data_IF_448176110495
#
_entry.id   IF_448176110495
#
_cell.length_a   1.000
_cell.length_b   1.000
_cell.length_c   1.000
_cell.angle_alpha   90.00
_cell.angle_beta   90.00
_cell.angle_gamma   90.00
#
_symmetry.space_group_name_H-M   'P 1'
#
loop_
_entity.id
_entity.type
_entity.pdbx_description
1 polymer ?
#
# COMPACT_ATOMS: atom_id res chain seq x y z
N UNK A 1 -6.15 -4.53 22.58
CA UNK A 1 -7.63 -5.17 21.25
C UNK A 1 -6.32 -4.63 20.31
N UNK A 2 -5.58 -5.67 19.11
CA UNK A 2 -5.23 -5.52 18.14
C UNK A 2 -6.10 -4.75 16.95
N UNK A 3 -5.62 -3.82 16.62
CA UNK A 3 -6.18 -3.40 14.95
C UNK A 3 -6.25 -3.78 14.22
N UNK A 4 -7.40 -3.84 13.09
CA UNK A 4 -8.12 -4.79 12.07
C UNK A 4 -7.09 -4.33 10.96
N UNK A 5 -6.69 -4.52 10.13
CA UNK A 5 -5.60 -4.53 8.28
C UNK A 5 -6.87 -3.27 7.96
N UNK A 6 -7.82 -2.94 7.85
CA UNK A 6 -8.65 -1.71 7.25
C UNK A 6 -8.48 -0.52 8.65
N UNK A 7 -8.21 -1.34 9.76
CA UNK A 7 -7.56 0.14 10.94
C UNK A 7 -6.72 0.87 10.36
N UNK A 8 -5.61 -0.18 10.27
CA UNK A 8 -4.43 0.51 10.03
C UNK A 8 -3.94 0.94 8.65
N UNK A 9 -4.66 0.66 7.67
CA UNK A 9 -4.86 1.22 6.02
C UNK A 9 -5.41 2.90 6.40
N UNK A 10 -6.85 3.05 6.97
CA UNK A 10 -7.40 4.08 7.35
C UNK A 10 -6.85 5.19 8.51
N UNK A 11 -5.54 4.61 9.25
CA UNK A 11 -4.88 5.04 10.05
C UNK A 11 -3.96 5.99 9.13
N UNK A 12 -3.30 5.24 8.28
CA UNK A 12 -1.99 5.44 7.61
C UNK A 12 -2.92 6.61 6.77
N UNK A 13 -3.72 6.75 5.66
CA UNK A 13 -3.81 6.92 5.09
C UNK A 13 -4.56 8.67 5.29
N UNK A 14 -4.86 8.78 6.99
CA UNK A 14 -5.65 9.84 7.41
C UNK A 14 -4.44 10.46 8.19
N UNK A 15 -3.07 10.18 8.15
CA UNK A 15 -2.55 11.08 8.68
C UNK A 15 -1.49 11.95 7.17
N UNK A 16 -1.90 10.97 6.50
CA UNK A 16 -1.05 11.67 4.94
C UNK A 16 -1.94 12.51 4.49
N UNK A 17 -3.41 12.52 4.71
CA UNK A 17 -4.36 12.93 3.77
C UNK A 17 -4.66 14.65 4.47
N UNK A 18 -3.70 14.77 5.93
CA UNK A 18 -3.78 15.68 6.33
C UNK A 18 -1.88 16.25 6.42
N UNK A 19 -0.75 15.60 5.96
CA UNK A 19 -0.33 16.08 5.78
C UNK A 19 0.96 15.84 7.33
N UNK A 20 0.49 14.94 7.93
CA UNK A 20 1.07 14.90 9.55
C UNK A 20 1.99 13.58 9.02
N UNK A 21 3.12 13.73 9.25
CA UNK A 21 4.28 12.82 9.19
C UNK A 21 4.38 12.80 10.48
N UNK A 22 4.55 11.24 10.90
CA UNK A 22 4.86 11.05 12.65
C UNK A 22 6.03 9.69 12.13
N UNK A 23 6.76 9.38 11.94
CA UNK A 23 7.89 8.61 11.92
C UNK A 23 7.80 7.29 12.89
N UNK A 24 7.25 7.40 14.39
CA UNK A 24 6.98 6.25 14.85
C UNK A 24 5.46 5.41 14.68
N UNK A 25 4.73 6.39 14.58
CA UNK A 25 3.22 5.52 14.00
C UNK A 25 3.57 5.43 12.61
N UNK A 26 4.47 5.78 11.95
CA UNK A 26 4.42 5.01 10.23
C UNK A 26 5.15 3.54 10.73
N UNK A 27 6.32 3.57 11.45
CA UNK A 27 7.56 2.22 11.84
C UNK A 27 5.96 1.35 11.76
N UNK A 28 5.37 2.12 13.18
CA UNK A 28 3.90 0.66 14.01
C UNK A 28 3.04 0.35 13.10
N UNK A 29 2.58 1.16 11.51
CA UNK A 29 1.74 1.03 11.43
C UNK A 29 2.41 -0.33 10.14
N UNK A 30 3.83 0.09 9.71
CA UNK A 30 4.95 -0.92 8.69
C UNK A 30 4.58 -2.30 9.28
N UNK A 31 5.44 -2.30 10.61
CA UNK A 31 5.45 -3.33 11.28
C UNK A 31 3.98 -4.34 11.67
N UNK A 32 2.87 -3.59 11.97
CA UNK A 32 1.29 -3.94 12.37
C UNK A 32 0.82 -4.51 10.31
N UNK A 33 1.50 -3.52 9.54
CA UNK A 33 0.84 -3.87 8.13
C UNK A 33 1.74 -5.40 7.56
N UNK A 34 2.66 -5.70 7.80
CA UNK A 34 3.40 -6.86 7.22
C UNK A 34 2.93 -7.40 7.95
N UNK A 35 2.60 -7.34 9.39
CA UNK A 35 2.06 -8.73 10.05
C UNK A 35 0.58 -8.81 9.52
N UNK A 36 0.11 -8.11 9.03
CA UNK A 36 -1.83 -8.86 8.67
C UNK A 36 -1.79 -8.69 7.34
N UNK A 37 -0.68 -8.28 6.57
CA UNK A 37 -0.72 -8.92 4.87
C UNK A 37 -1.74 -9.40 4.22
N UNK A 38 -1.71 -10.49 4.92
CA UNK A 38 -2.64 -11.87 4.45
C UNK A 38 -4.30 -11.43 4.72
N UNK A 39 -4.30 -10.55 5.65
CA UNK A 39 -5.91 -10.42 5.91
C UNK A 39 -6.47 -8.48 5.16
N UNK A 40 -5.46 -8.25 4.50
CA UNK A 40 -5.41 -6.85 3.72
C UNK A 40 -7.06 -7.37 2.70
N UNK A 41 -7.70 -6.34 2.28
CA UNK A 41 -8.57 -6.03 1.44
C UNK A 41 -7.35 -5.50 -0.01
N UNK A 42 -8.08 -5.57 -1.10
CA UNK A 42 -7.35 -4.82 -1.96
C UNK A 42 -7.09 -3.38 -1.89
N UNK A 43 -8.03 -2.67 -1.15
CA UNK A 43 -8.07 -1.17 -1.20
C UNK A 43 -7.05 -0.67 0.45
N UNK A 44 -6.99 -1.68 1.28
CA UNK A 44 -5.97 -1.48 2.68
C UNK A 44 -4.76 -1.79 1.99
N UNK A 45 -4.21 -2.51 0.59
CA UNK A 45 -3.10 -2.55 0.42
C UNK A 45 -2.80 -1.24 -0.36
N UNK A 46 -3.60 -0.77 -0.92
CA UNK A 46 -3.62 0.18 -2.28
C UNK A 46 -3.18 1.97 -1.33
N UNK A 47 -4.49 1.53 0.28
CA UNK A 47 -4.28 2.60 1.33
C UNK A 47 -2.89 2.91 1.79
N UNK A 48 -2.54 2.10 2.35
CA UNK A 48 -1.31 1.80 2.97
C UNK A 48 0.20 2.14 1.80
N UNK A 49 -0.05 1.61 1.10
CA UNK A 49 1.36 2.43 -0.42
C UNK A 49 0.77 3.36 -0.67
N UNK A 50 0.16 4.25 -1.14
CA UNK A 50 -0.69 5.44 -1.23
C UNK A 50 0.04 6.57 0.14
N UNK A 51 -0.31 5.93 1.30
CA UNK A 51 -0.27 6.70 2.51
C UNK A 51 1.85 7.19 2.66
N UNK A 52 1.88 5.71 2.43
CA UNK A 52 3.59 5.99 2.98
C UNK A 52 4.67 6.48 1.76
N UNK A 53 3.85 6.69 0.10
CA UNK A 53 4.10 7.47 -0.89
C UNK A 53 3.84 8.98 -0.59
N UNK A 54 2.94 8.91 -0.43
CA UNK A 54 2.12 10.58 -0.11
C UNK A 54 3.10 11.39 0.95
N UNK A 55 3.44 10.47 1.67
CA UNK A 55 4.68 11.18 2.53
C UNK A 55 5.88 11.56 2.63
N UNK A 56 6.72 10.53 1.52
CA UNK A 56 8.07 10.24 0.45
C UNK A 56 8.59 9.80 1.68
N UNK A 57 8.12 8.39 2.27
CA UNK A 57 8.63 7.34 3.35
C UNK A 57 8.52 6.14 2.47
N UNK A 58 10.23 6.14 1.94
CA UNK A 58 10.16 4.75 1.65
C UNK A 58 10.27 3.86 2.70
N UNK A 59 9.87 2.67 2.53
CA UNK A 59 10.07 1.13 3.44
C UNK A 59 9.99 0.14 3.06
N UNK A 60 10.76 -0.21 2.10
CA UNK A 60 11.62 -1.58 1.42
C UNK A 60 10.66 -2.99 1.85
N UNK A 61 10.95 -2.90 2.83
CA UNK A 61 10.36 -4.75 3.62
C UNK A 61 8.64 -4.36 3.51
N UNK A 62 8.07 -3.25 3.85
CA UNK A 62 6.45 -3.27 3.53
C UNK A 62 6.02 -3.28 2.20
N UNK A 63 6.75 -2.35 1.54
CA UNK A 63 6.46 -2.64 -0.10
C UNK A 63 6.34 -3.75 -0.81
N UNK A 64 7.82 -4.56 -0.06
CA UNK A 64 7.90 -5.93 -0.39
C UNK A 64 7.00 -7.13 0.15
N UNK A 65 5.99 -6.91 1.05
CA UNK A 65 5.34 -7.72 1.56
C UNK A 65 3.69 -7.24 0.80
N UNK A 66 3.61 -5.69 0.26
CA UNK A 66 2.82 -5.66 -0.39
C UNK A 66 2.28 -5.96 -1.47
N UNK A 67 3.70 -6.40 -2.40
CA UNK A 67 3.65 -6.32 -3.76
C UNK A 67 2.92 -7.98 -4.49
N UNK A 68 3.42 -9.21 -3.53
CA UNK A 68 2.87 -10.20 -3.57
C UNK A 68 1.44 -10.42 -3.52
N UNK A 69 0.94 -9.60 -2.42
CA UNK A 69 0.00 -9.51 -1.82
C UNK A 69 -1.16 -8.96 -2.39
N UNK A 70 -0.89 -8.16 -3.19
CA UNK A 70 -1.47 -7.32 -4.32
C UNK A 70 -1.71 -8.05 -5.88
N UNK A 71 -0.76 -8.38 -6.50
CA UNK A 71 -0.61 -9.16 -7.50
C UNK A 71 -1.30 -10.57 -7.32
N UNK A 72 -1.73 -11.15 -6.07
CA UNK A 72 -2.79 -12.27 -5.99
C UNK A 72 -3.67 -11.95 -6.17
N UNK A 73 -4.09 -10.47 -5.39
CA UNK A 73 -5.63 -10.15 -5.41
C UNK A 73 -5.97 -9.13 -6.47
N UNK A 74 -5.22 -8.92 -7.78
CA UNK A 74 -5.07 -8.20 -8.80
C UNK A 74 -6.28 -7.55 -9.02
N UNK A 75 -7.33 -8.74 -9.79
CA UNK A 75 -8.43 -8.83 -10.28
C UNK A 75 -9.67 -8.24 -9.43
N UNK A 76 -9.22 -7.98 -8.01
CA UNK A 76 -10.53 -7.30 -7.11
C UNK A 76 -9.86 -6.04 -7.08
N UNK A 77 -8.98 -5.30 -7.53
CA UNK A 77 -8.45 -4.17 -7.41
C UNK A 77 -9.76 -3.00 -8.22
N UNK A 78 -9.93 -2.16 -7.70
CA UNK A 78 -10.34 -1.00 -8.43
C UNK A 78 -10.07 0.00 -9.47
N UNK A 79 -10.29 0.20 -10.22
CA UNK A 79 -9.49 1.60 -10.93
C UNK A 79 -8.67 2.50 -10.21
N UNK A 80 -8.81 3.02 -9.93
CA UNK A 80 -8.77 3.90 -8.29
C UNK A 80 -7.89 2.71 -7.38
N UNK A 81 -7.53 1.79 -6.63
CA UNK A 81 -6.71 1.15 -6.27
C UNK A 81 -5.43 0.62 -7.02
N UNK A 82 -5.45 0.41 -8.50
CA UNK A 82 -5.05 0.37 -9.60
C UNK A 82 -4.01 1.59 -9.59
N UNK A 83 -4.25 2.77 -10.02
CA UNK A 83 -4.11 3.76 -10.08
C UNK A 83 -2.63 4.35 -8.83
N UNK A 84 -3.56 4.53 -7.45
CA UNK A 84 -3.33 4.67 -6.18
C UNK A 84 -1.53 3.57 -6.45
N UNK A 85 -1.84 2.32 -6.22
CA UNK A 85 -0.32 1.19 -6.35
C UNK A 85 0.36 1.91 -7.32
N UNK A 86 0.51 1.87 -8.44
CA UNK A 86 0.90 2.68 -9.65
C UNK A 86 2.03 3.58 -9.82
N UNK A 87 0.94 4.72 -8.69
CA UNK A 87 1.46 6.15 -8.40
C UNK A 87 2.22 5.93 -6.96
N UNK A 88 1.82 4.91 -6.16
CA UNK A 88 3.16 5.05 -5.01
C UNK A 88 4.25 4.67 -5.64
N UNK A 89 4.75 2.99 -6.47
CA UNK A 89 5.94 2.48 -6.95
C UNK A 89 6.69 3.88 -8.03
N UNK A 90 5.64 4.51 -8.65
CA UNK A 90 6.37 5.97 -9.50
C UNK A 90 7.01 6.18 -8.61
N UNK A 91 6.65 7.18 -7.57
CA UNK A 91 6.74 8.03 -6.27
C UNK A 91 7.67 7.67 -5.22
N UNK A 92 7.80 6.59 -5.16
CA UNK A 92 9.39 6.05 -3.97
C UNK A 92 10.32 5.81 -5.06
N UNK A 93 10.65 5.95 -6.35
CA UNK A 93 11.36 5.21 -7.21
C UNK A 93 11.36 3.87 -7.12
N UNK A 94 10.15 3.40 -7.16
CA UNK A 94 10.57 1.57 -6.76
C UNK A 94 10.15 0.61 -7.83
N UNK A 95 11.60 0.09 -8.83
CA UNK A 95 10.59 -1.19 -9.45
C UNK A 95 10.21 -2.19 -9.03
N UNK A 96 9.34 -2.47 -9.46
CA UNK A 96 8.66 -3.70 -9.10
C UNK A 96 7.88 -4.31 -10.10
N UNK A 97 8.98 -4.58 -10.64
CA UNK A 97 8.49 -5.41 -12.16
C UNK A 97 6.97 -6.30 -12.28
N UNK A 98 7.20 -7.33 -11.21
CA UNK A 98 6.09 -7.81 -11.17
C UNK A 98 4.98 -7.08 -11.17
N UNK A 99 4.95 -6.66 -10.34
CA UNK A 99 3.59 -5.07 -9.76
C UNK A 99 3.26 -4.74 -11.27
N UNK A 100 4.23 -3.99 -11.45
CA UNK A 100 3.95 -3.11 -12.53
C UNK A 100 3.37 -3.94 -13.86
N UNK A 101 3.77 -5.22 -14.15
CA UNK A 101 3.19 -5.92 -15.36
C UNK A 101 1.82 -6.30 -14.61
N UNK A 102 1.74 -6.51 -14.05
CA UNK A 102 0.06 -7.26 -12.91
C UNK A 102 -0.77 -5.61 -13.12
N UNK A 103 -0.64 -4.92 -12.65
CA UNK A 103 -1.69 -3.62 -13.08
C UNK A 103 -1.63 -2.99 -14.26
N UNK A 104 -0.35 -3.38 -15.13
CA UNK A 104 -0.76 -2.87 -16.65
C UNK A 104 -1.75 -4.27 -17.17
N UNK A 105 -1.18 -5.30 -16.89
CA UNK A 105 -2.30 -6.30 -17.62
C UNK A 105 -4.15 -5.93 -17.04
N UNK A 106 -3.88 -5.96 -15.75
CA UNK A 106 -5.24 -5.29 -15.51
C UNK A 106 -5.70 -4.49 -15.84
N UNK A 107 -5.24 -3.05 -16.08
CA UNK A 107 -5.65 -1.81 -16.26
C UNK A 107 -6.01 -1.82 -17.85
N UNK A 108 -5.38 -2.67 -18.62
CA UNK A 108 -5.68 -2.76 -20.24
C UNK A 108 -6.74 -4.11 -20.35
N UNK A 109 -7.76 -4.27 -19.57
CA UNK A 109 -8.98 -5.07 -19.78
C UNK A 109 -10.45 -4.20 -19.62
#
# INVERSE_FOLDING_TARGET
>A
RQATAQSIANIAWSFAAVRMVDMLLLAAIADAAITCVAKCQPQDLANIAWAFSAQMVRHDPLMSAISPASIAMIGNFTAQGLSNMAWSLATLPILDEPLLDAIAARASR
#
